data_IF_430572740262
#
_entry.id   IF_430572740262
#
_cell.length_a   1.000
_cell.length_b   1.000
_cell.length_c   1.000
_cell.angle_alpha   90.00
_cell.angle_beta   90.00
_cell.angle_gamma   90.00
#
_symmetry.space_group_name_H-M   'P 1'
#
loop_
_entity.id
_entity.type
_entity.pdbx_description
1 polymer ?
#
# COMPACT_ATOMS: atom_id res chain seq x y z
N UNK A 1 -9.53 2.09 -6.97
CA UNK A 1 -10.34 1.00 -6.49
C UNK A 1 -11.42 1.52 -5.82
N UNK A 2 -11.26 2.85 -5.56
CA UNK A 2 -12.30 3.48 -4.61
C UNK A 2 -14.13 3.43 -5.85
N UNK A 3 -13.42 3.99 -6.92
CA UNK A 3 -14.28 4.00 -8.33
C UNK A 3 -15.28 2.72 -8.58
N UNK A 4 -14.27 1.78 -8.02
CA UNK A 4 -14.82 0.24 -8.55
C UNK A 4 -15.47 -0.22 -7.08
N UNK A 5 -15.52 0.47 -5.99
CA UNK A 5 -16.65 0.12 -4.67
C UNK A 5 -15.27 -0.77 -3.91
N UNK A 6 -13.99 -0.84 -4.16
CA UNK A 6 -13.43 -1.28 -3.17
C UNK A 6 -11.97 -0.05 -2.78
N UNK A 7 -12.33 0.77 -1.68
CA UNK A 7 -11.44 1.91 -1.61
C UNK A 7 -10.29 1.04 -0.99
N UNK A 8 -8.59 1.74 -1.03
CA UNK A 8 -7.83 1.53 -0.42
C UNK A 8 -7.85 1.60 0.84
N UNK A 9 -6.97 0.15 1.75
CA UNK A 9 -7.33 0.57 3.67
C UNK A 9 -6.50 1.79 4.27
N UNK A 10 -6.98 2.68 5.07
CA UNK A 10 -6.34 3.89 5.34
C UNK A 10 -6.28 4.81 4.63
N UNK A 11 -6.79 4.84 3.34
CA UNK A 11 -7.45 6.05 3.04
C UNK A 11 -8.18 7.08 3.54
N UNK A 12 -7.47 8.20 3.59
CA UNK A 12 -8.21 9.28 4.56
C UNK A 12 -9.37 10.09 3.50
N UNK A 13 -9.01 9.93 2.27
CA UNK A 13 -9.72 10.41 1.19
C UNK A 13 -11.34 10.08 0.79
N UNK A 14 -10.41 8.84 0.01
CA UNK A 14 -11.38 7.74 -0.81
C UNK A 14 -12.10 6.48 -0.06
N UNK A 15 -11.52 6.34 0.90
CA UNK A 15 -11.63 5.59 1.95
C UNK A 15 -12.57 5.46 3.23
N UNK A 16 -13.50 4.76 3.87
CA UNK A 16 -13.86 4.88 4.81
C UNK A 16 -12.83 2.97 5.57
N UNK A 17 -12.35 3.15 6.49
CA UNK A 17 -11.87 2.15 6.97
C UNK A 17 -12.83 1.63 7.85
N UNK A 18 -13.41 -0.34 7.30
CA UNK A 18 -14.48 -1.29 7.58
C UNK A 18 -14.36 -0.77 9.43
N UNK A 19 -15.59 -1.02 9.96
CA UNK A 19 -15.46 -0.90 11.46
C UNK A 19 -14.99 -1.97 12.46
N UNK A 20 -14.90 -3.26 11.73
CA UNK A 20 -14.29 -4.22 12.27
C UNK A 20 -12.53 -3.90 12.29
N UNK A 21 -11.88 -3.72 11.07
CA UNK A 21 -10.48 -3.39 10.93
C UNK A 21 -9.94 -1.81 11.88
N UNK A 22 -10.91 -0.94 11.83
CA UNK A 22 -10.95 -0.05 12.47
C UNK A 22 -9.92 -0.18 14.22
N UNK A 23 -10.13 -0.98 15.31
CA UNK A 23 -9.27 -1.06 16.10
C UNK A 23 -8.01 -1.43 15.53
N UNK A 24 -7.86 -2.63 14.96
CA UNK A 24 -6.87 -3.14 14.57
C UNK A 24 -5.44 -2.18 14.11
N UNK A 25 -6.39 -1.35 12.92
CA UNK A 25 -5.32 -0.55 12.37
C UNK A 25 -4.64 0.82 13.39
N UNK A 26 -5.85 0.88 14.51
CA UNK A 26 -5.31 1.89 15.82
C UNK A 26 -4.15 1.59 16.77
N UNK A 27 -4.48 -0.11 16.30
CA UNK A 27 -3.04 -1.01 17.48
C UNK A 27 -1.78 -0.88 16.27
N UNK A 28 -1.37 -1.07 15.08
CA UNK A 28 -0.76 -1.02 14.32
C UNK A 28 -0.58 0.62 14.19
N UNK A 29 -0.91 1.20 14.53
CA UNK A 29 -0.78 3.02 14.11
C UNK A 29 -0.48 3.40 12.48
N UNK A 30 -1.57 2.72 11.88
CA UNK A 30 -1.35 2.44 10.31
C UNK A 30 -2.42 3.45 9.95
N UNK A 31 -1.86 5.02 9.35
CA UNK A 31 -2.85 5.82 8.97
C UNK A 31 -2.68 6.77 7.69
N UNK A 32 -1.56 5.89 7.08
CA UNK A 32 -1.90 6.33 5.39
C UNK A 32 -2.63 4.82 4.75
N UNK A 33 -2.98 5.12 3.32
CA UNK A 33 -2.97 4.49 2.50
C UNK A 33 -1.98 3.42 2.28
N UNK A 34 -3.05 1.66 2.14
CA UNK A 34 -2.20 0.79 1.77
C UNK A 34 -1.69 0.60 0.17
N UNK A 35 -1.01 1.46 -0.09
CA UNK A 35 -0.31 1.72 -1.38
C UNK A 35 0.68 1.23 -1.65
N UNK A 36 2.17 0.77 -2.26
CA UNK A 36 3.43 0.43 -2.22
C UNK A 36 3.57 0.17 -4.06
N UNK A 37 4.21 1.19 -4.07
CA UNK A 37 4.92 0.83 -5.31
C UNK A 37 6.67 -0.04 -5.18
N UNK A 38 5.86 -1.33 -5.60
CA UNK A 38 6.99 -2.71 -5.28
C UNK A 38 8.27 -2.67 -6.44
N UNK A 39 7.81 -1.46 -7.62
CA UNK A 39 8.58 -1.93 -9.02
C UNK A 39 8.62 -0.78 -9.85
N UNK A 40 9.48 -0.77 -10.20
CA UNK A 40 9.85 1.01 -10.91
C UNK A 40 10.63 0.09 -12.27
N UNK A 41 10.18 0.43 -13.53
CA UNK A 41 11.06 0.41 -14.51
C UNK A 41 10.51 1.49 -15.32
N UNK A 42 11.42 1.67 -16.38
CA UNK A 42 11.52 2.27 -17.47
C UNK A 42 13.02 2.56 -18.16
N UNK A 43 13.06 2.89 -19.78
CA UNK A 43 14.13 3.32 -20.13
C UNK A 43 15.58 4.42 -19.78
N UNK A 44 16.32 4.26 -19.49
CA UNK A 44 17.26 5.42 -19.02
C UNK A 44 17.21 6.70 -20.06
N UNK A 45 16.85 7.83 -19.37
CA UNK A 45 17.04 8.12 -20.56
C UNK A 45 18.06 9.09 -21.35
N UNK A 46 18.96 8.70 -21.10
CA UNK A 46 20.74 8.98 -21.51
C UNK A 46 21.30 7.87 -22.54
N UNK A 47 20.99 6.63 -21.96
CA UNK A 47 22.08 5.48 -22.55
C UNK A 47 20.85 4.57 -23.30
N UNK A 48 19.37 4.70 -23.14
CA UNK A 48 18.60 3.91 -23.87
C UNK A 48 18.46 2.51 -23.37
N UNK A 49 19.27 1.69 -22.17
CA UNK A 49 18.75 0.71 -21.45
C UNK A 49 17.57 0.61 -20.48
N UNK A 50 16.88 -0.43 -20.67
CA UNK A 50 15.96 -0.92 -19.88
C UNK A 50 16.15 -0.90 -18.47
N UNK A 51 15.77 -0.44 -17.61
CA UNK A 51 16.20 -0.43 -15.75
C UNK A 51 15.25 -0.60 -15.03
N UNK A 52 15.43 -1.52 -14.42
CA UNK A 52 14.26 -1.99 -13.17
C UNK A 52 14.71 -1.99 -11.91
N UNK A 53 13.91 -0.97 -11.24
CA UNK A 53 14.22 -0.85 -9.69
C UNK A 53 13.25 -1.50 -8.70
N UNK A 54 13.45 -2.42 -7.46
CA UNK A 54 12.69 -2.84 -7.20
C UNK A 54 12.68 -2.36 -5.32
N UNK A 55 11.64 -2.00 -4.34
CA UNK A 55 11.42 -1.70 -3.02
C UNK A 55 10.80 -3.25 -2.51
N UNK A 56 11.49 -3.03 -1.60
CA UNK A 56 11.18 -3.92 -0.66
C UNK A 56 9.89 -3.42 0.35
N UNK A 57 8.52 -4.63 0.68
CA UNK A 57 7.72 -3.84 1.67
C UNK A 57 7.63 -3.60 2.52
N UNK A 58 7.43 -2.56 2.99
CA UNK A 58 7.61 -1.81 3.68
C UNK A 58 6.91 -2.36 5.59
N UNK A 59 7.48 -2.21 6.48
CA UNK A 59 7.40 -3.10 7.56
C UNK A 59 5.65 -2.77 8.14
N UNK A 60 4.86 -1.71 7.87
CA UNK A 60 3.94 -1.36 8.28
C UNK A 60 2.83 -2.07 7.40
N UNK A 61 2.96 -2.38 5.97
CA UNK A 61 2.34 -2.88 5.58
C UNK A 61 2.12 -4.64 5.76
N UNK A 62 3.90 -4.98 5.69
CA UNK A 62 4.01 -6.41 6.33
C UNK A 62 3.42 -6.29 7.80
N UNK A 63 2.92 -6.06 8.64
CA UNK A 63 2.42 -6.17 9.91
C UNK A 63 1.22 -6.10 9.76
N UNK A 64 0.65 -5.25 8.68
CA UNK A 64 -0.94 -4.94 8.51
C UNK A 64 -1.37 -6.67 7.54
N UNK A 65 -0.45 -7.28 6.85
CA UNK A 65 -0.68 -8.01 5.68
C UNK A 65 -0.94 -9.38 7.13
N UNK A 66 0.19 -8.95 8.05
CA UNK A 66 0.26 -10.52 8.60
C UNK A 66 -0.54 -10.61 9.96
N UNK A 67 -1.05 -9.54 10.28
CA UNK A 67 -2.63 -9.17 11.01
C UNK A 67 -4.07 -9.55 10.38
N UNK A 68 -4.09 -9.34 9.62
CA UNK A 68 -5.30 -9.74 8.69
C UNK A 68 -5.73 -10.86 7.39
N UNK A 69 -4.45 -11.52 7.66
CA UNK A 69 -4.10 -12.79 6.68
C UNK A 69 -4.66 -13.86 8.10
N UNK A 70 -4.80 -13.41 9.53
CA UNK A 70 -5.08 -14.41 10.67
C UNK A 70 -6.87 -14.74 10.48
#
# INVERSE_FOLDING_TARGET
CASIGHPLLGDPTYGRTPAGLRPLLKQLGFARQALHAASLGFDHPITGERVDFRAELPSDMRELIDETAR
#
